data_IF_565317496402
#
_entry.id   IF_565317496402
#
_cell.length_a   1.000
_cell.length_b   1.000
_cell.length_c   1.000
_cell.angle_alpha   90.00
_cell.angle_beta   90.00
_cell.angle_gamma   90.00
#
_symmetry.space_group_name_H-M   'P 1'
#
loop_
_entity.id
_entity.type
_entity.pdbx_description
1 polymer ?
#
# COMPACT_ATOMS: atom_id res chain seq x y z
N UNK A 1 1.62 -9.80 21.55
CA UNK A 1 2.53 -9.70 20.11
C UNK A 1 1.48 -9.79 18.84
N UNK A 2 0.09 -10.32 19.09
CA UNK A 2 -0.41 -9.96 17.73
C UNK A 2 -0.20 -8.54 17.10
N UNK A 3 -0.34 -7.50 18.47
CA UNK A 3 -0.19 -6.24 17.78
C UNK A 3 1.07 -5.81 16.53
N UNK A 4 1.85 -6.41 16.78
CA UNK A 4 3.29 -6.26 15.76
C UNK A 4 3.45 -7.34 14.91
N UNK A 5 2.61 -8.60 14.58
CA UNK A 5 2.29 -9.17 13.69
C UNK A 5 1.19 -8.24 12.63
N UNK A 6 0.15 -7.82 12.84
CA UNK A 6 -0.79 -6.61 11.78
C UNK A 6 -0.34 -5.64 11.62
N UNK A 7 0.73 -4.89 11.81
CA UNK A 7 1.27 -4.10 12.15
C UNK A 7 2.67 -4.45 11.10
N UNK A 8 3.23 -5.59 11.25
CA UNK A 8 4.20 -5.77 9.86
C UNK A 8 3.38 -6.66 8.78
N UNK A 9 2.76 -7.03 8.78
CA UNK A 9 1.77 -7.40 7.39
C UNK A 9 1.04 -6.04 6.65
N UNK A 10 0.59 -5.59 7.84
CA UNK A 10 -0.08 -4.16 7.03
C UNK A 10 1.89 -3.42 6.27
N UNK A 11 2.79 -3.34 7.08
CA UNK A 11 4.22 -3.10 6.89
C UNK A 11 4.53 -3.52 5.52
N UNK A 12 4.06 -4.98 5.12
CA UNK A 12 4.56 -6.12 4.20
C UNK A 12 3.87 -5.73 2.78
N UNK A 13 2.59 -5.36 2.90
CA UNK A 13 1.90 -4.95 2.21
C UNK A 13 1.57 -3.91 1.64
N UNK A 14 1.86 -2.18 2.43
CA UNK A 14 2.66 -0.98 1.90
C UNK A 14 4.23 -1.02 1.20
N UNK A 15 4.96 -1.79 1.34
CA UNK A 15 5.75 -2.02 0.61
C UNK A 15 6.16 -3.15 -0.72
N UNK A 16 4.83 -3.81 -0.53
CA UNK A 16 4.91 -4.18 -2.17
C UNK A 16 4.06 -3.66 -3.15
N UNK A 17 3.20 -2.59 -2.34
CA UNK A 17 2.29 -1.48 -3.38
C UNK A 17 3.21 -0.68 -3.75
N UNK A 18 4.04 0.19 -2.86
CA UNK A 18 5.07 1.27 -3.17
C UNK A 18 6.49 0.19 -4.19
N UNK A 19 6.63 -0.57 -4.37
CA UNK A 19 7.80 -1.21 -4.86
C UNK A 19 6.65 -1.66 -6.85
N UNK A 20 5.58 -1.90 -6.37
CA UNK A 20 4.63 -1.86 -7.62
C UNK A 20 4.41 -0.77 -8.22
N UNK A 21 4.37 0.83 -7.91
CA UNK A 21 4.58 2.36 -7.96
C UNK A 21 5.88 2.16 -9.24
N UNK A 22 6.78 2.27 -8.31
CA UNK A 22 8.01 2.14 -8.58
C UNK A 22 8.78 1.29 -9.94
N UNK A 23 8.20 0.01 -10.11
CA UNK A 23 8.37 -0.72 -11.07
C UNK A 23 7.61 -0.10 -12.12
N UNK A 24 6.33 0.08 -12.31
CA UNK A 24 5.63 0.47 -13.37
C UNK A 24 6.25 1.85 -14.17
N UNK A 25 6.55 2.55 -13.02
CA UNK A 25 6.68 4.30 -13.57
C UNK A 25 8.65 3.53 -14.08
N UNK A 26 8.95 2.76 -13.51
CA UNK A 26 10.32 2.28 -14.39
C UNK A 26 9.89 1.76 -15.71
N UNK A 27 8.96 1.29 -15.90
CA UNK A 27 8.68 -0.06 -17.36
C UNK A 27 7.89 1.31 -18.19
N UNK A 28 7.01 2.15 -17.80
CA UNK A 28 5.94 3.11 -18.37
C UNK A 28 6.61 4.74 -18.81
N UNK A 29 7.90 5.14 -17.87
CA UNK A 29 8.18 6.42 -18.55
C UNK A 29 8.49 6.38 -19.79
N UNK A 30 9.33 5.36 -20.63
CA UNK A 30 9.46 5.32 -21.96
C UNK A 30 8.91 5.72 -22.80
N UNK A 31 7.29 5.28 -22.74
CA UNK A 31 6.19 5.28 -23.51
C UNK A 31 4.96 6.27 -23.26
N UNK A 32 4.54 6.21 -22.43
CA UNK A 32 3.34 7.21 -22.04
C UNK A 32 3.90 7.88 -20.95
N UNK A 33 3.01 9.47 -20.62
CA UNK A 33 2.68 10.53 -20.01
C UNK A 33 2.83 10.56 -18.74
N UNK A 34 3.11 10.90 -17.66
CA UNK A 34 2.72 11.00 -16.21
C UNK A 34 1.63 10.73 -15.81
N UNK A 35 0.62 11.45 -16.02
CA UNK A 35 -0.96 11.29 -16.31
C UNK A 35 -2.02 10.31 -16.70
N UNK A 36 -1.31 9.84 -17.41
CA UNK A 36 -1.72 8.06 -17.93
C UNK A 36 -1.39 6.97 -16.82
N UNK A 37 -0.27 7.38 -16.79
CA UNK A 37 0.71 6.39 -15.45
C UNK A 37 -0.30 6.84 -14.11
N UNK A 38 -0.88 7.76 -14.13
CA UNK A 38 -1.59 7.73 -12.25
C UNK A 38 -3.20 7.07 -12.61
N UNK A 39 -3.54 7.42 -13.68
CA UNK A 39 -4.92 6.55 -14.23
C UNK A 39 -4.96 5.09 -14.25
N UNK A 40 -3.69 4.55 -15.10
CA UNK A 40 -3.62 3.22 -15.05
C UNK A 40 -3.21 2.45 -13.90
N UNK A 41 -2.58 3.34 -12.86
CA UNK A 41 -2.82 2.70 -11.77
C UNK A 41 -3.38 2.80 -10.93
N UNK A 42 -4.31 4.11 -11.07
CA UNK A 42 -5.83 3.92 -9.95
C UNK A 42 -6.19 3.10 -10.62
N UNK A 43 -6.62 2.55 -11.44
CA UNK A 43 -7.40 1.14 -12.33
C UNK A 43 -6.76 0.22 -11.91
N UNK A 44 -5.70 -0.35 -11.72
CA UNK A 44 -5.39 -1.44 -11.30
C UNK A 44 -5.42 -1.99 -9.34
N UNK A 45 -6.12 -2.69 -8.80
CA UNK A 45 -6.70 -3.43 -7.82
C UNK A 45 -5.11 -3.72 -7.20
N UNK A 46 -4.30 -3.58 -7.74
CA UNK A 46 -2.55 -3.61 -7.03
C UNK A 46 -2.19 -2.64 -6.11
N UNK A 47 -2.70 -1.17 -7.03
CA UNK A 47 -2.47 0.09 -6.10
C UNK A 47 -3.50 0.09 -4.52
N UNK A 48 -4.44 -0.63 -4.68
CA UNK A 48 -5.04 -0.46 -3.89
C UNK A 48 -4.62 -1.51 -2.17
N UNK A 49 -3.32 -2.24 -2.71
CA UNK A 49 -2.82 -2.87 -1.28
C UNK A 49 -1.91 -1.29 -0.23
N UNK A 50 -2.14 -0.70 -1.34
CA UNK A 50 -1.17 0.74 -0.36
C UNK A 50 -2.02 1.09 0.48
N UNK A 51 -3.32 1.65 0.26
CA UNK A 51 -4.16 2.33 1.52
C UNK A 51 -4.54 1.19 2.20
N UNK A 52 -4.86 -0.01 1.41
CA UNK A 52 -5.41 -1.19 2.17
C UNK A 52 -4.38 -1.72 3.23
N UNK A 53 -2.88 -1.60 3.36
CA UNK A 53 -1.91 -2.02 4.18
C UNK A 53 -1.62 -0.90 5.27
N UNK A 54 -2.12 0.32 4.55
CA UNK A 54 -2.21 1.28 5.35
C UNK A 54 -3.33 1.86 6.27
N UNK A 55 -4.94 1.36 5.82
CA UNK A 55 -5.73 0.84 6.97
C UNK A 55 -5.58 -0.23 7.66
N UNK A 56 -4.55 -1.32 7.14
CA UNK A 56 -4.54 -2.10 8.50
C UNK A 56 -3.18 -1.96 9.43
N UNK A 57 -2.31 -0.77 8.76
CA UNK A 57 -1.86 -0.53 10.09
C UNK A 57 -2.68 0.21 11.08
N UNK A 58 -3.26 1.43 10.53
CA UNK A 58 -4.03 2.33 11.05
C UNK A 58 -5.19 1.44 11.89
N UNK A 59 -5.89 0.57 11.98
CA UNK A 59 -6.54 -0.43 12.14
C UNK A 59 -5.99 -1.12 13.24
N UNK A 60 -4.88 -1.79 13.28
CA UNK A 60 -4.36 -2.11 14.29
C UNK A 60 -3.55 -1.10 15.64
N UNK A 61 -3.53 0.43 14.98
CA UNK A 61 -3.33 1.32 16.23
C UNK A 61 -4.60 1.58 16.59
N UNK A 62 -5.66 1.28 15.90
CA UNK A 62 -7.00 1.91 16.84
C UNK A 62 -7.43 0.68 17.41
N UNK A 63 -6.82 -0.40 17.79
CA UNK A 63 -7.17 -1.70 19.13
C UNK A 63 -6.06 -0.91 19.93
N UNK A 64 -6.75 0.49 20.46
CA UNK A 64 -6.30 0.71 22.13
C UNK A 64 -6.95 -0.39 23.10
N UNK A 65 -6.15 -1.18 24.10
CA UNK A 65 -6.30 -2.06 24.88
C UNK A 65 -7.36 -1.14 25.64
N UNK A 66 -8.55 -1.27 25.44
CA UNK A 66 -9.46 -0.68 26.20
C UNK A 66 -9.29 -1.91 27.65
N UNK A 67 -8.00 -1.91 28.47
CA UNK A 67 -8.12 -2.36 29.63
C UNK A 67 -7.24 -1.73 30.67
N UNK A 68 -7.74 -0.67 30.83
CA UNK A 68 -7.98 -0.64 32.77
C UNK A 68 -6.99 -0.17 33.43
#
# INVERSE_FOLDING_TARGET
MVRLFFYLVGFGFSVVGGMMVIAYLNIITPERGFSEYMVYIATRAECYLLPLGLLFMWGSLSFPDRGS
#
